data_IF_187226132996
#
_entry.id   IF_187226132996
#
_cell.length_a   1.000
_cell.length_b   1.000
_cell.length_c   1.000
_cell.angle_alpha   90.00
_cell.angle_beta   90.00
_cell.angle_gamma   90.00
#
_symmetry.space_group_name_H-M   'P 1'
#
loop_
_entity.id
_entity.type
_entity.pdbx_description
1 polymer ?
#
# COMPACT_ATOMS: atom_id res chain seq x y z
N UNK A 1 -24.88 -23.22 7.84
CA UNK A 1 -24.04 -24.38 7.51
C UNK A 1 -23.48 -24.30 9.20
N UNK A 2 -23.50 -25.75 9.80
CA UNK A 2 -22.44 -25.71 10.67
C UNK A 2 -20.67 -25.73 10.60
N UNK A 3 -20.22 -24.67 11.97
CA UNK A 3 -18.90 -24.54 11.83
C UNK A 3 -17.95 -25.86 11.71
N UNK A 4 -17.81 -25.97 10.39
CA UNK A 4 -16.80 -27.24 10.41
C UNK A 4 -15.67 -26.87 9.97
N UNK A 5 -14.47 -28.08 10.64
CA UNK A 5 -13.20 -27.96 9.85
C UNK A 5 -12.96 -27.24 8.43
N UNK A 6 -14.28 -27.87 7.71
CA UNK A 6 -13.68 -27.66 6.35
C UNK A 6 -14.14 -26.11 5.68
N UNK A 7 -14.63 -25.40 6.67
CA UNK A 7 -14.49 -23.34 6.50
C UNK A 7 -12.84 -22.92 6.05
N UNK A 8 -11.69 -23.67 6.88
CA UNK A 8 -10.45 -23.32 6.48
C UNK A 8 -9.82 -24.06 5.52
N UNK A 9 -10.92 -24.55 5.03
CA UNK A 9 -10.39 -25.55 3.46
C UNK A 9 -9.91 -24.24 2.24
N UNK A 10 -10.68 -22.99 2.50
CA UNK A 10 -10.34 -22.44 1.25
C UNK A 10 -8.63 -21.45 1.51
N UNK A 11 -8.64 -21.04 2.49
CA UNK A 11 -7.35 -20.30 3.24
C UNK A 11 -5.83 -21.31 2.95
N UNK A 12 -6.53 -22.43 3.45
CA UNK A 12 -5.03 -23.37 3.75
C UNK A 12 -5.05 -23.69 1.87
N UNK A 13 -5.90 -23.92 1.05
CA UNK A 13 -5.61 -24.23 -0.42
C UNK A 13 -4.92 -23.36 -0.65
N UNK A 14 -5.80 -22.49 -0.90
CA UNK A 14 -4.62 -20.70 -0.95
C UNK A 14 -3.79 -20.23 -1.08
N UNK A 15 -3.08 -20.89 0.43
CA UNK A 15 -1.59 -20.45 0.94
C UNK A 15 -0.86 -21.78 0.21
N UNK A 16 -1.27 -22.79 0.57
CA UNK A 16 -0.39 -23.78 -0.20
C UNK A 16 -0.25 -23.75 -1.96
N UNK A 17 -0.86 -23.49 -2.64
CA UNK A 17 -1.08 -23.35 -3.80
C UNK A 17 -0.34 -21.47 -3.86
N UNK A 18 -0.87 -20.65 -3.00
CA UNK A 18 0.77 -19.91 -3.63
C UNK A 18 1.95 -20.04 -3.06
N UNK A 19 2.31 -20.47 -2.22
CA UNK A 19 3.77 -20.92 -2.13
C UNK A 19 4.29 -22.19 -2.94
N UNK A 20 3.61 -22.88 -3.54
CA UNK A 20 4.30 -23.68 -4.36
C UNK A 20 4.00 -23.14 -6.10
N UNK A 21 3.01 -22.44 -6.42
CA UNK A 21 2.86 -22.10 -7.57
C UNK A 21 3.67 -20.63 -7.68
N UNK A 22 4.33 -19.57 -7.02
CA UNK A 22 4.33 -18.79 -6.46
C UNK A 22 3.64 -17.56 -7.62
N UNK A 23 1.96 -18.01 -7.90
CA UNK A 23 0.91 -17.14 -8.49
C UNK A 23 -0.38 -17.07 -7.55
N UNK A 24 0.43 -16.07 -6.93
CA UNK A 24 -1.16 -15.00 -6.25
C UNK A 24 -2.24 -15.08 -6.67
N UNK A 25 -2.67 -14.63 -7.76
CA UNK A 25 -3.68 -14.59 -8.49
C UNK A 25 -4.63 -16.04 -8.79
N UNK A 26 -4.09 -16.85 -9.05
CA UNK A 26 -4.44 -17.93 -9.21
C UNK A 26 -4.70 -18.41 -8.45
N UNK A 27 -4.23 -18.56 -7.21
CA UNK A 27 -3.94 -18.75 -5.66
C UNK A 27 -5.24 -18.64 -4.78
N UNK A 28 -5.58 -17.53 -5.61
CA UNK A 28 -6.71 -16.74 -4.66
C UNK A 28 -8.48 -16.70 -5.32
N UNK A 29 -8.41 -16.93 -6.84
CA UNK A 29 -8.91 -17.32 -7.55
C UNK A 29 -9.81 -18.81 -7.09
N UNK A 30 -8.98 -19.91 -7.15
CA UNK A 30 -8.60 -21.01 -6.91
C UNK A 30 -9.19 -21.41 -5.32
N UNK A 31 -9.04 -20.47 -4.58
CA UNK A 31 -9.53 -20.60 -2.81
C UNK A 31 -11.29 -19.86 -2.80
N UNK A 32 -10.89 -19.12 -3.85
CA UNK A 32 -12.35 -18.39 -3.41
C UNK A 32 -13.41 -19.22 -4.01
N UNK A 33 -12.95 -20.06 -5.37
CA UNK A 33 -14.02 -20.75 -6.34
C UNK A 33 -14.21 -22.62 -5.74
N UNK A 34 -13.17 -22.61 -4.65
CA UNK A 34 -13.30 -23.98 -3.66
C UNK A 34 -14.43 -24.09 -2.23
N UNK A 35 -14.42 -22.26 -1.71
CA UNK A 35 -15.19 -21.90 -0.81
C UNK A 35 -16.34 -21.98 -1.15
N UNK A 36 -16.84 -21.62 -2.57
CA UNK A 36 -18.28 -21.61 -3.26
C UNK A 36 -18.50 -22.53 -3.52
N UNK A 37 -18.01 -23.47 -3.80
CA UNK A 37 -18.13 -24.81 -4.09
C UNK A 37 -18.48 -25.61 -3.06
N UNK A 38 -17.52 -25.30 -1.58
CA UNK A 38 -18.53 -26.12 -0.07
C UNK A 38 -19.38 -25.44 0.42
N UNK A 39 -19.81 -23.77 0.07
CA UNK A 39 -21.24 -23.52 0.40
C UNK A 39 -22.22 -23.76 -0.79
N UNK A 40 -22.09 -24.28 -1.51
CA UNK A 40 -22.98 -24.38 -2.59
C UNK A 40 -23.72 -26.10 -2.51
N UNK A 41 -22.67 -27.29 -1.80
CA UNK A 41 -22.60 -28.66 -2.28
C UNK A 41 -21.91 -28.64 -3.14
N UNK A 42 -21.28 -28.19 -4.13
CA UNK A 42 -20.81 -28.78 -5.13
C UNK A 42 -21.18 -28.75 -6.28
N UNK A 43 -22.43 -27.93 -6.38
CA UNK A 43 -23.01 -27.08 -7.83
C UNK A 43 -21.83 -25.99 -8.45
N UNK A 44 -21.18 -26.85 -9.24
CA UNK A 44 -20.54 -25.92 -10.20
C UNK A 44 -21.08 -24.49 -10.81
N UNK A 45 -22.53 -24.48 -11.35
CA UNK A 45 -22.81 -23.11 -11.62
C UNK A 45 -23.51 -22.02 -10.82
N UNK A 46 -24.11 -23.00 -9.35
CA UNK A 46 -24.37 -21.68 -8.47
C UNK A 46 -22.91 -21.23 -7.24
N UNK A 47 -21.73 -22.10 -7.49
CA UNK A 47 -20.82 -21.72 -7.13
C UNK A 47 -20.22 -20.92 -8.21
N UNK A 48 -20.18 -20.41 -9.03
CA UNK A 48 -20.24 -19.31 -9.92
C UNK A 48 -20.72 -18.32 -9.84
N UNK A 49 -21.62 -18.06 -9.30
CA UNK A 49 -22.37 -16.98 -9.53
C UNK A 49 -22.51 -16.92 -8.42
N UNK A 50 -22.44 -17.45 -6.95
CA UNK A 50 -21.97 -16.76 -5.41
C UNK A 50 -20.07 -16.70 -5.85
N UNK A 51 -19.29 -16.97 -6.30
CA UNK A 51 -18.19 -16.40 -6.24
C UNK A 51 -18.42 -14.32 -6.90
N UNK A 52 -19.16 -14.53 -7.83
CA UNK A 52 -18.83 -13.32 -8.46
C UNK A 52 -20.32 -12.47 -7.17
N UNK A 53 -21.48 -13.07 -7.06
CA UNK A 53 -21.91 -11.84 -5.86
C UNK A 53 -21.26 -11.79 -4.48
N UNK A 54 -20.48 -12.60 -4.04
CA UNK A 54 -19.89 -12.54 -3.28
C UNK A 54 -18.58 -11.51 -3.30
N UNK A 55 -17.84 -10.88 -4.68
CA UNK A 55 -17.11 -10.47 -5.00
C UNK A 55 -17.52 -9.09 -5.14
N UNK A 56 -18.80 -8.81 -6.09
CA UNK A 56 -19.50 -7.42 -6.12
C UNK A 56 -20.11 -6.99 -4.65
N UNK A 57 -20.23 -7.40 -3.48
CA UNK A 57 -20.59 -6.72 -2.45
C UNK A 57 -19.59 -7.11 -1.43
N UNK A 58 -18.50 -7.44 -1.88
CA UNK A 58 -17.28 -6.96 -0.95
C UNK A 58 -16.28 -6.14 -1.69
N UNK A 59 -16.27 -6.32 -2.87
CA UNK A 59 -15.54 -4.75 -3.86
C UNK A 59 -16.73 -3.43 -4.05
N UNK A 60 -18.02 -3.61 -3.48
CA UNK A 60 -19.01 -2.83 -3.65
C UNK A 60 -18.83 -1.80 -2.56
N UNK A 61 -18.51 -2.81 -1.21
CA UNK A 61 -18.46 -2.33 0.38
C UNK A 61 -17.31 -1.27 0.22
N UNK A 62 -16.34 -2.01 -0.59
CA UNK A 62 -14.91 -1.38 -0.55
C UNK A 62 -14.19 -0.19 -1.66
N UNK A 63 -15.29 0.15 -2.59
CA UNK A 63 -15.28 1.13 -3.65
C UNK A 63 -14.33 2.28 -3.06
N UNK A 64 -14.32 2.94 -2.10
CA UNK A 64 -13.56 3.83 -1.89
C UNK A 64 -11.65 3.90 -1.81
N UNK A 65 -11.41 2.16 -0.88
CA UNK A 65 -10.11 2.09 -0.96
C UNK A 65 -9.95 1.90 -2.18
N UNK A 66 -10.44 1.68 -3.44
CA UNK A 66 -10.09 1.70 -4.86
C UNK A 66 -10.06 2.63 -5.86
N UNK A 67 -10.64 3.61 -5.70
CA UNK A 67 -10.87 5.27 -5.86
C UNK A 67 -9.64 5.78 -5.82
N UNK A 68 -9.64 5.54 -3.95
CA UNK A 68 -7.88 6.30 -3.32
C UNK A 68 -6.69 6.01 -4.11
N UNK A 69 -6.52 4.38 -4.15
CA UNK A 69 -5.79 3.61 -4.55
C UNK A 69 -5.35 4.63 -5.95
N UNK A 70 -6.43 4.51 -6.95
CA UNK A 70 -6.58 4.87 -8.50
C UNK A 70 -5.86 6.08 -8.36
N UNK A 71 -6.11 7.15 -8.24
CA UNK A 71 -6.24 8.74 -7.58
C UNK A 71 -4.77 8.98 -7.07
N UNK A 72 -4.17 7.77 -6.20
CA UNK A 72 -3.10 7.76 -5.69
C UNK A 72 -1.69 7.68 -6.83
N UNK A 73 -2.51 6.35 -7.13
CA UNK A 73 -1.16 6.22 -8.62
C UNK A 73 -1.31 7.56 -9.91
N UNK A 74 -2.28 8.18 -9.96
CA UNK A 74 -2.21 9.04 -10.89
C UNK A 74 -1.76 10.23 -9.91
N UNK A 75 -1.49 10.38 -9.16
CA UNK A 75 -0.42 11.67 -8.32
C UNK A 75 1.27 11.38 -8.50
N UNK A 76 1.33 10.25 -7.80
CA UNK A 76 2.73 9.41 -8.00
C UNK A 76 3.17 9.68 -9.40
N UNK A 77 1.79 9.40 -10.60
CA UNK A 77 2.31 9.77 -11.93
C UNK A 77 2.44 11.06 -12.25
N UNK A 78 1.88 11.70 -11.43
CA UNK A 78 2.16 13.40 -11.72
C UNK A 78 3.44 13.95 -11.63
N UNK A 79 3.76 13.42 -10.25
CA UNK A 79 5.05 13.44 -9.86
C UNK A 79 6.32 12.70 -10.39
N UNK A 80 6.58 12.10 -10.72
CA UNK A 80 7.03 10.92 -11.57
C UNK A 80 7.57 12.07 -12.91
N UNK A 81 6.35 12.23 -13.48
CA UNK A 81 6.12 12.95 -15.04
C UNK A 81 7.13 14.98 -14.40
N UNK A 82 6.94 15.41 -13.43
CA UNK A 82 7.15 16.60 -13.35
C UNK A 82 8.58 17.25 -13.34
N UNK A 83 9.65 16.41 -12.97
CA UNK A 83 10.83 16.43 -13.14
C UNK A 83 11.45 16.46 -11.64
N UNK A 84 10.62 16.20 -10.66
CA UNK A 84 10.86 17.00 -9.26
C UNK A 84 11.61 15.89 -7.96
N UNK A 85 11.01 14.73 -8.69
CA UNK A 85 12.29 13.43 -8.28
C UNK A 85 13.67 13.49 -8.49
N UNK A 86 13.81 13.91 -10.15
CA UNK A 86 15.06 14.29 -10.29
C UNK A 86 15.98 15.02 -9.77
N UNK A 87 15.02 16.64 -9.45
CA UNK A 87 15.31 17.52 -8.81
C UNK A 87 15.54 17.39 -7.44
N UNK A 88 15.30 15.96 -6.99
CA UNK A 88 15.27 15.64 -5.59
C UNK A 88 16.37 14.93 -5.78
N UNK A 89 16.74 14.19 -6.25
CA UNK A 89 18.28 13.42 -6.80
C UNK A 89 19.06 14.01 -6.59
N UNK A 90 19.29 15.49 -7.64
CA UNK A 90 19.67 16.10 -7.31
C UNK A 90 20.80 17.13 -6.11
N UNK A 91 19.82 17.23 -5.42
CA UNK A 91 20.01 18.09 -4.19
C UNK A 91 20.47 16.65 -3.22
N UNK A 92 19.43 15.92 -3.00
CA UNK A 92 19.96 14.45 -2.69
C UNK A 92 21.55 14.51 -2.76
N UNK A 93 22.31 14.48 -3.61
CA UNK A 93 23.37 14.19 -4.33
C UNK A 93 24.70 14.76 -3.25
N UNK A 94 24.34 16.64 -3.27
CA UNK A 94 24.96 17.43 -2.62
C UNK A 94 25.09 17.49 -1.14
N UNK A 95 23.98 16.37 -0.29
CA UNK A 95 23.66 16.72 1.09
C UNK A 95 24.39 15.22 1.25
N UNK A 96 23.86 14.40 0.76
CA UNK A 96 24.09 12.83 1.45
C UNK A 96 25.58 12.17 0.83
N UNK A 97 25.88 11.69 1.74
CA UNK A 97 27.57 11.37 1.88
C UNK A 97 27.98 9.98 1.75
N UNK A 98 26.81 9.34 1.98
CA UNK A 98 27.15 7.47 1.69
C UNK A 98 25.77 6.88 0.89
N UNK A 99 26.51 5.44 1.15
CA UNK A 99 24.90 4.29 1.21
C UNK A 99 24.42 4.36 2.51
N UNK A 100 25.07 4.56 3.35
CA UNK A 100 24.20 4.14 4.45
C UNK A 100 23.42 5.53 4.80
N UNK A 101 23.67 6.51 4.79
CA UNK A 101 22.64 7.68 5.07
C UNK A 101 21.94 7.85 3.76
N UNK A 102 21.94 7.56 2.65
CA UNK A 102 20.82 7.13 1.51
C UNK A 102 19.96 6.37 2.01
N UNK A 103 20.19 5.27 2.65
CA UNK A 103 18.84 4.02 3.17
C UNK A 103 18.62 4.46 4.54
N UNK A 104 19.50 5.07 5.65
CA UNK A 104 18.72 5.57 6.26
C UNK A 104 17.88 7.04 6.16
N UNK A 105 18.05 7.70 4.98
CA UNK A 105 17.03 9.21 4.75
C UNK A 105 15.40 8.05 4.01
N UNK A 106 15.88 6.87 2.82
CA UNK A 106 15.05 6.28 3.09
C UNK A 106 14.13 5.50 3.63
N UNK A 107 14.78 4.85 4.58
CA UNK A 107 13.64 4.39 6.22
C UNK A 107 13.12 5.61 6.85
N UNK A 108 13.72 6.61 7.16
CA UNK A 108 12.97 8.07 7.29
C UNK A 108 11.95 8.27 6.62
N UNK A 109 12.03 8.85 5.39
CA UNK A 109 10.63 8.80 4.56
C UNK A 109 9.63 7.86 4.54
N UNK A 110 10.33 6.81 4.88
CA UNK A 110 8.73 5.30 4.73
C UNK A 110 8.07 5.82 6.29
N UNK A 111 9.22 5.89 7.22
CA UNK A 111 8.30 6.54 8.60
C UNK A 111 7.82 7.42 8.57
N UNK A 112 7.76 8.53 7.42
CA UNK A 112 6.77 9.75 7.54
C UNK A 112 5.84 9.01 6.52
N UNK A 113 5.83 8.75 6.07
CA UNK A 113 4.23 8.26 4.57
C UNK A 113 3.69 6.93 5.67
N UNK A 114 3.12 7.38 6.31
CA UNK A 114 2.83 5.76 7.44
C UNK A 114 1.07 5.61 7.07
N UNK A 115 0.41 6.61 6.33
CA UNK A 115 -1.38 6.80 5.57
C UNK A 115 -1.63 5.39 5.17
N UNK A 116 -0.64 5.34 4.05
CA UNK A 116 -1.07 3.57 3.55
C UNK A 116 0.42 2.92 2.90
N UNK A 117 0.17 1.84 3.74
CA UNK A 117 1.73 1.19 2.72
C UNK A 117 2.48 0.85 1.66
N UNK A 118 0.94 0.88 0.41
CA UNK A 118 1.29 0.64 -1.09
C UNK A 118 1.49 2.33 -1.21
N UNK A 119 0.81 3.35 -0.66
CA UNK A 119 1.76 4.46 -1.03
C UNK A 119 3.16 4.70 -0.62
N UNK A 120 3.08 4.19 0.45
CA UNK A 120 4.71 4.42 1.05
C UNK A 120 5.61 4.31 -0.16
N UNK A 121 5.09 2.20 -0.26
CA UNK A 121 5.82 1.51 -1.36
C UNK A 121 6.43 2.26 -2.41
N UNK A 122 5.53 3.02 -3.28
CA UNK A 122 5.51 3.80 -4.27
C UNK A 122 6.12 5.00 -4.60
N UNK A 123 5.65 5.61 -3.46
CA UNK A 123 6.21 6.78 -3.50
C UNK A 123 7.83 7.17 -3.01
N UNK A 124 8.18 6.32 -1.65
CA UNK A 124 9.49 6.45 -1.31
C UNK A 124 10.17 5.29 -2.48
N UNK A 125 9.99 4.60 -3.09
CA UNK A 125 10.64 3.92 -4.19
C UNK A 125 10.80 5.09 -5.13
N UNK A 126 9.92 5.83 -6.05
CA UNK A 126 10.12 6.52 -6.79
C UNK A 126 11.19 7.88 -6.15
N UNK A 127 11.02 8.42 -5.17
CA UNK A 127 11.75 9.80 -4.78
C UNK A 127 13.73 9.13 -4.25
N UNK A 128 13.52 7.74 -3.94
CA UNK A 128 14.53 7.46 -3.17
C UNK A 128 15.44 6.57 -4.43
N UNK A 129 14.65 6.54 -5.92
CA UNK A 129 15.43 5.51 -7.10
C UNK A 129 16.19 6.18 -7.43
N UNK A 130 16.56 7.48 -7.42
CA UNK A 130 17.62 8.45 -8.23
C UNK A 130 18.89 8.32 -7.26
N UNK A 131 18.48 8.80 -5.68
CA UNK A 131 19.38 9.05 -4.90
C UNK A 131 20.15 7.73 -5.02
N UNK A 132 19.82 6.48 -4.51
CA UNK A 132 20.38 4.86 -3.95
C UNK A 132 20.76 4.47 -5.66
N UNK A 133 20.28 4.53 -6.45
CA UNK A 133 20.82 4.28 -8.11
C UNK A 133 22.57 4.93 -7.96
N UNK A 134 22.58 6.31 -7.64
CA UNK A 134 24.01 7.20 -7.41
C UNK A 134 24.83 6.16 -6.68
N UNK A 135 24.26 6.11 -5.32
CA UNK A 135 25.25 5.38 -4.66
C UNK A 135 25.64 3.63 -4.52
N UNK A 136 24.48 3.46 -6.19
CA UNK A 136 25.08 1.93 -6.23
C UNK A 136 24.49 0.79 -5.43
N UNK A 137 23.16 1.74 -4.99
CA UNK A 137 22.49 0.41 -3.84
C UNK A 137 21.93 -0.79 -4.86
N UNK A 138 22.23 -2.38 -4.03
CA UNK A 138 20.94 -3.02 -5.13
C UNK A 138 19.76 -2.48 -5.04
N UNK A 139 19.15 -2.90 -5.80
CA UNK A 139 17.43 -3.18 -5.92
C UNK A 139 16.78 -3.78 -4.91
N UNK A 140 16.69 -4.53 -4.76
CA UNK A 140 16.82 -5.83 -4.08
C UNK A 140 16.60 -4.92 -2.41
N UNK A 141 17.81 -4.40 -2.02
CA UNK A 141 18.05 -3.81 -0.71
C UNK A 141 17.28 -2.67 -0.76
N UNK A 142 17.27 -1.48 -1.69
CA UNK A 142 15.89 -0.89 -1.56
C UNK A 142 14.65 -0.92 -1.42
N UNK A 143 14.43 -2.12 -1.82
CA UNK A 143 12.60 -2.72 -1.86
C UNK A 143 12.96 -3.53 -0.90
N UNK A 144 13.55 -4.02 -0.27
CA UNK A 144 13.72 -4.71 1.32
C UNK A 144 13.62 -3.05 2.60
N UNK A 145 14.16 -2.35 2.53
CA UNK A 145 14.23 -1.29 3.15
C UNK A 145 12.52 -0.28 3.07
N UNK A 146 12.29 -0.41 1.38
CA UNK A 146 10.92 0.20 1.92
C UNK A 146 9.92 -0.88 2.56
N UNK A 147 9.86 -1.49 1.91
CA UNK A 147 8.72 -2.71 2.35
C UNK A 147 8.71 -2.66 3.85
N UNK A 148 9.81 -2.97 4.29
CA UNK A 148 10.14 -2.42 6.02
C UNK A 148 10.03 -1.58 6.61
N UNK A 149 9.76 -0.87 5.84
CA UNK A 149 9.09 0.64 6.53
C UNK A 149 7.84 1.12 6.16
N UNK A 150 7.36 0.13 4.77
CA UNK A 150 5.39 0.46 4.25
C UNK A 150 4.56 -0.44 5.27
N UNK A 151 4.56 -1.65 5.82
CA UNK A 151 3.78 -2.45 6.26
C UNK A 151 3.90 -2.31 7.36
N UNK A 152 5.34 -2.49 8.08
CA UNK A 152 5.59 -2.26 9.56
C UNK A 152 4.83 -1.16 10.31
N UNK A 153 5.13 -0.20 9.66
CA UNK A 153 4.74 1.55 9.86
C UNK A 153 3.38 1.86 10.04
N UNK A 154 2.54 1.68 8.71
CA UNK A 154 1.00 1.81 8.29
C UNK A 154 0.27 0.46 9.74
N UNK A 155 0.73 -0.14 10.36
CA UNK A 155 0.21 -1.20 10.81
C UNK A 155 0.33 -0.82 12.57
N UNK A 156 1.36 0.03 13.23
CA UNK A 156 1.68 0.16 14.27
C UNK A 156 1.08 2.27 14.37
N UNK A 157 0.82 2.33 13.24
CA UNK A 157 0.29 3.81 13.25
C UNK A 157 -0.85 4.15 13.41
N UNK A 158 -1.00 4.91 14.43
CA UNK A 158 -2.67 5.10 14.95
C UNK A 158 -3.44 5.81 13.78
N UNK A 159 -3.02 6.63 12.94
CA UNK A 159 -3.69 7.19 12.01
C UNK A 159 -2.69 6.77 10.32
N UNK A 160 -3.69 5.67 10.35
CA UNK A 160 -3.25 4.66 8.97
C UNK A 160 -4.11 3.87 8.17
N UNK A 161 -4.50 3.89 7.59
CA UNK A 161 -5.25 2.27 6.16
C UNK A 161 -5.41 1.11 7.14
N UNK A 162 -4.44 0.73 8.22
CA UNK A 162 -4.75 -0.17 8.99
C UNK A 162 -5.77 -0.07 10.07
N UNK A 163 -5.69 0.90 10.35
CA UNK A 163 -6.30 0.94 11.84
C UNK A 163 -8.12 1.27 11.05
N UNK A 164 -8.44 1.50 10.15
CA UNK A 164 -9.69 0.90 8.85
C UNK A 164 -9.64 -0.21 9.61
N UNK A 165 -8.56 -0.96 8.35
CA UNK A 165 -8.82 -2.25 7.90
C UNK A 165 -9.20 -3.29 9.11
N UNK A 166 -9.01 -2.97 10.23
CA UNK A 166 -9.13 -4.01 11.83
C UNK A 166 -10.81 -3.65 12.41
N UNK A 167 -11.00 -1.72 12.28
CA UNK A 167 -12.23 -1.48 12.73
C UNK A 167 -12.90 -1.96 11.57
N UNK A 168 -13.27 -1.90 10.48
CA UNK A 168 -14.48 -3.16 9.80
C UNK A 168 -14.34 -4.45 9.47
N UNK A 169 -13.02 -5.02 9.86
CA UNK A 169 -13.18 -6.59 10.61
C UNK A 169 -14.02 -7.20 11.87
N UNK A 170 -14.32 -6.17 12.73
CA UNK A 170 -15.37 -6.24 13.81
C UNK A 170 -16.83 -7.09 13.26
N UNK A 171 -17.47 -7.66 14.19
CA UNK A 171 -18.67 -8.39 13.86
C UNK A 171 -19.35 -7.08 14.31
N UNK A 172 -20.65 -7.08 13.78
CA UNK A 172 -21.54 -5.53 14.22
C UNK A 172 -22.26 -6.45 15.28
N UNK A 173 -22.06 -5.06 16.48
CA UNK A 173 -22.04 -5.51 17.98
C UNK A 173 -21.00 -5.96 18.91
N UNK A 174 -19.96 -5.83 18.27
CA UNK A 174 -18.54 -5.88 19.28
C UNK A 174 -18.54 -4.88 20.65
N UNK A 175 -18.77 -5.30 21.89
CA UNK A 175 -18.77 -4.29 22.75
C UNK A 175 -17.57 -3.69 22.75
N UNK A 176 -16.32 -3.89 21.89
CA UNK A 176 -15.19 -3.51 21.93
C UNK A 176 -14.61 -2.28 20.63
N UNK A 177 -14.45 -1.24 21.00
CA UNK A 177 -14.14 0.04 19.93
C UNK A 177 -12.84 -0.83 18.99
N UNK A 178 -13.69 -0.69 17.91
CA UNK A 178 -12.71 -0.97 17.36
C UNK A 178 -11.37 -0.32 16.82
N UNK A 179 -10.87 0.64 17.40
CA UNK A 179 -9.72 1.73 17.32
C UNK A 179 -9.21 1.22 18.62
N UNK A 180 -9.75 1.04 19.74
CA UNK A 180 -9.04 0.96 21.01
C UNK A 180 -8.46 -0.65 20.95
N UNK A 181 -9.39 -1.45 20.24
CA UNK A 181 -8.66 -2.94 20.19
C UNK A 181 -7.20 -2.16 19.25
N UNK A 182 -7.22 -1.59 17.95
CA UNK A 182 -6.38 -1.48 17.38
C UNK A 182 -4.97 -0.81 18.12
N UNK A 183 -5.41 0.24 18.75
CA UNK A 183 -4.14 0.75 19.98
C UNK A 183 -3.67 -0.56 20.63
N UNK A 184 -4.76 -1.49 21.45
CA UNK A 184 -4.36 -2.61 22.21
C UNK A 184 -3.50 -3.62 21.61
N UNK A 185 -3.35 -3.78 19.77
CA UNK A 185 -2.68 -4.60 19.22
C UNK A 185 -1.43 -4.52 18.85
N UNK A 186 -0.78 -2.63 18.94
CA UNK A 186 0.22 -2.25 18.78
C UNK A 186 1.73 -2.99 19.05
N UNK A 187 1.61 -3.35 20.78
CA UNK A 187 2.44 -3.76 21.42
C UNK A 187 2.91 -5.52 21.10
N UNK A 188 1.83 -5.50 20.57
CA UNK A 188 1.96 -7.39 20.10
C UNK A 188 2.21 -7.31 18.92
N UNK A 189 2.24 -6.80 18.05
CA UNK A 189 2.83 -6.60 16.58
C UNK A 189 4.11 -7.32 16.13
N UNK A 190 4.49 -8.21 16.54
CA UNK A 190 5.84 -8.42 16.96
C UNK A 190 6.38 -8.61 15.16
N UNK A 191 5.80 -8.84 14.23
CA UNK A 191 6.20 -8.93 13.07
C UNK A 191 6.58 -7.22 12.44
N UNK A 192 5.98 -6.24 13.19
CA UNK A 192 6.16 -4.88 12.79
C UNK A 192 7.69 -4.22 13.54
N UNK A 193 7.32 -4.46 14.57
CA UNK A 193 8.86 -4.70 16.09
C UNK A 193 9.88 -5.33 15.24
N UNK A 194 9.93 -6.53 14.83
CA UNK A 194 11.12 -7.26 14.31
C UNK A 194 11.78 -6.71 13.33
N UNK A 195 10.71 -6.37 12.03
CA UNK A 195 10.81 -5.76 10.79
C UNK A 195 11.91 -4.86 11.05
N UNK A 196 11.10 -3.76 11.81
CA UNK A 196 12.06 -2.62 11.80
C UNK A 196 13.37 -2.71 12.85
N UNK A 197 13.53 -3.31 13.62
CA UNK A 197 14.68 -3.44 14.48
C UNK A 197 15.51 -4.25 13.60
N UNK A 198 14.99 -5.14 12.57
CA UNK A 198 16.27 -5.91 11.13
C UNK A 198 16.43 -4.75 10.61
N UNK A 199 15.93 -4.32 10.23
CA UNK A 199 16.23 -3.18 8.88
C UNK A 199 16.93 -2.07 9.53
N UNK A 200 16.79 -1.44 10.76
CA UNK A 200 17.68 -0.46 11.14
C UNK A 200 19.18 -1.59 11.55
N UNK A 201 19.15 -2.99 11.95
CA UNK A 201 20.13 -3.30 12.02
C UNK A 201 21.11 -3.54 10.66
N UNK A 202 20.47 -3.94 9.79
CA UNK A 202 21.14 -4.29 8.16
C UNK A 202 21.75 -2.86 8.04
N UNK A 203 20.83 -1.67 7.84
CA UNK A 203 21.64 -0.16 7.54
C UNK A 203 22.32 0.31 8.58
N UNK A 204 22.69 -0.35 9.64
CA UNK A 204 23.77 0.65 10.98
C UNK A 204 25.13 -0.81 10.74
N UNK A 205 24.92 -1.78 10.65
CA UNK A 205 26.50 -3.53 10.34
C UNK A 205 26.17 -2.67 8.95
N UNK A 206 25.60 -2.92 7.71
CA UNK A 206 25.95 -3.44 6.52
C UNK A 206 25.97 -4.35 6.44
N UNK A 207 25.78 -5.71 7.10
CA UNK A 207 25.41 -7.22 6.75
C UNK A 207 24.13 -7.42 5.86
N UNK A 208 24.51 -7.93 4.98
CA UNK A 208 23.33 -7.75 4.13
C UNK A 208 22.99 -9.98 4.13
N UNK A 209 21.84 -10.40 4.01
CA UNK A 209 21.58 -11.61 4.59
C UNK A 209 20.93 -12.17 3.53
N UNK A 210 20.96 -13.39 3.26
CA UNK A 210 20.11 -14.33 2.28
C UNK A 210 20.43 -14.45 1.18
N UNK A 211 18.93 -14.44 0.04
CA UNK A 211 19.05 -13.95 -1.18
C UNK A 211 19.37 -12.70 -1.78
N UNK A 212 18.87 -11.55 -0.68
CA UNK A 212 19.23 -9.87 -0.49
C UNK A 212 20.51 -9.86 -0.58
N UNK A 213 21.56 -10.48 0.33
CA UNK A 213 22.82 -10.86 0.39
C UNK A 213 23.75 -11.13 -1.00
N UNK A 214 23.16 -12.25 -1.66
CA UNK A 214 23.55 -12.60 -2.81
C UNK A 214 23.48 -11.89 -4.12
N UNK A 215 22.12 -11.32 -3.98
CA UNK A 215 21.86 -9.74 -5.17
C UNK A 215 22.71 -8.66 -4.61
N UNK A 216 23.20 -8.29 -3.34
CA UNK A 216 24.14 -7.24 -3.29
C UNK A 216 25.09 -7.40 -3.87
N UNK A 217 25.98 -8.82 -3.39
CA UNK A 217 27.18 -9.22 -4.00
C UNK A 217 27.49 -8.85 -5.40
N UNK A 218 26.56 -9.61 -6.30
CA UNK A 218 26.01 -9.26 -7.47
C UNK A 218 26.19 -8.07 -8.33
N UNK A 219 25.63 -7.08 -7.31
CA UNK A 219 25.23 -5.76 -7.68
C UNK A 219 26.87 -4.80 -7.20
N UNK A 220 27.44 -5.24 -6.51
CA UNK A 220 29.08 -4.93 -6.30
C UNK A 220 30.26 -4.67 -7.16
N UNK A 221 29.76 -6.14 -8.16
CA UNK A 221 30.71 -6.88 -9.00
C UNK A 221 30.41 -6.18 -10.33
N UNK A 222 28.86 -6.05 -10.43
CA UNK A 222 28.08 -5.37 -12.06
C UNK A 222 27.22 -4.67 -11.54
N UNK A 223 27.10 -3.23 -11.45
CA UNK A 223 25.76 -2.80 -11.02
C UNK A 223 24.91 -2.44 -13.02
N UNK A 224 23.97 -3.30 -12.21
CA UNK A 224 23.32 -3.99 -13.36
C UNK A 224 22.34 -3.21 -12.78
N UNK A 225 20.79 -2.29 -13.90
CA UNK A 225 19.18 -2.29 -13.88
C UNK A 225 18.96 -3.38 -14.19
N UNK A 226 17.93 -4.31 -13.33
CA UNK A 226 16.92 -5.39 -13.99
C UNK A 226 16.02 -5.26 -15.42
N UNK A 227 16.65 -5.69 -15.64
CA UNK A 227 15.54 -5.21 -17.36
C UNK A 227 13.87 -5.14 -16.78
N UNK A 228 13.09 -5.70 -16.02
CA UNK A 228 11.70 -5.46 -15.58
C UNK A 228 11.81 -4.11 -14.89
N UNK A 229 13.19 -3.19 -14.42
CA UNK A 229 13.47 -1.84 -14.43
C UNK A 229 13.66 -0.87 -14.98
N UNK A 230 13.84 -1.63 -16.12
CA UNK A 230 14.70 -0.48 -17.45
C UNK A 230 13.60 0.81 -18.05
N UNK A 231 12.28 -0.21 -18.47
CA UNK A 231 11.37 0.65 -18.96
C UNK A 231 11.04 1.77 -18.28
N UNK A 232 10.74 1.80 -16.75
CA UNK A 232 10.05 2.56 -15.77
C UNK A 232 11.06 3.52 -15.62
N UNK A 233 12.53 2.92 -15.71
CA UNK A 233 13.49 4.05 -16.27
C UNK A 233 14.05 5.08 -16.94
N UNK A 234 13.33 4.38 -18.13
CA UNK A 234 13.34 5.25 -19.64
C UNK A 234 12.34 6.19 -19.71
N UNK A 235 10.92 6.07 -19.31
CA UNK A 235 10.03 6.61 -19.06
C UNK A 235 10.50 8.12 -17.96
N UNK A 236 11.16 7.66 -17.04
CA UNK A 236 11.59 8.46 -15.84
C UNK A 236 12.54 9.74 -16.46
N UNK A 237 13.67 9.44 -17.20
CA UNK A 237 14.74 10.02 -17.89
C UNK A 237 14.43 10.53 -19.24
N UNK A 238 12.89 10.60 -19.63
CA UNK A 238 12.43 11.46 -21.06
C UNK A 238 11.37 12.67 -20.36
N UNK A 239 11.04 13.02 -19.24
CA UNK A 239 10.62 14.07 -18.36
C UNK A 239 11.23 15.45 -18.46
N UNK A 240 10.64 16.09 -19.34
CA UNK A 240 11.54 17.50 -19.75
C UNK A 240 10.69 18.50 -18.86
N UNK A 241 10.25 18.20 -17.79
CA UNK A 241 9.77 18.53 -16.31
C UNK A 241 10.54 19.83 -15.59
N UNK A 242 10.41 20.72 -15.46
CA UNK A 242 11.17 22.08 -14.19
C UNK A 242 11.14 21.69 -13.03
N UNK A 243 10.25 20.45 -12.77
CA UNK A 243 9.84 20.32 -11.43
C UNK A 243 11.21 20.35 -10.44
N UNK A 244 11.14 21.30 -8.76
CA UNK A 244 11.20 21.48 -7.99
C UNK A 244 11.15 20.63 -6.98
N UNK A 245 12.12 20.32 -5.73
CA UNK A 245 11.85 19.75 -4.77
C UNK A 245 11.05 19.84 -3.56
N UNK A 246 10.03 20.98 -3.62
CA UNK A 246 9.21 21.38 -3.40
C UNK A 246 8.09 21.31 -4.14
N UNK A 247 7.83 20.90 -5.37
CA UNK A 247 7.17 20.40 -6.13
C UNK A 247 6.60 18.90 -5.54
N UNK A 248 7.71 18.05 -5.30
CA UNK A 248 7.69 16.55 -4.74
C UNK A 248 7.19 16.36 -3.21
N UNK A 249 7.60 17.45 -2.31
CA UNK A 249 7.24 17.43 -0.74
C UNK A 249 5.88 17.77 -0.76
N UNK A 250 5.25 18.69 -1.06
CA UNK A 250 4.35 19.53 -0.72
C UNK A 250 2.88 18.82 -1.34
N UNK A 251 2.47 18.44 -2.46
CA UNK A 251 1.55 17.45 -2.55
C UNK A 251 1.48 15.82 -1.19
N UNK A 252 2.49 15.80 -0.96
CA UNK A 252 2.91 14.57 -0.27
C UNK A 252 2.09 15.42 1.15
N UNK A 253 2.84 16.63 1.68
CA UNK A 253 1.98 17.29 2.99
C UNK A 253 1.06 17.86 3.00
N UNK A 254 0.39 17.73 1.65
CA UNK A 254 -1.17 18.06 1.22
C UNK A 254 -2.02 17.17 1.57
N UNK A 255 -1.71 15.69 0.66
CA UNK A 255 -2.16 14.93 1.05
C UNK A 255 -2.40 13.90 2.63
N UNK A 256 -0.99 14.03 2.83
CA UNK A 256 -0.99 13.98 4.37
C UNK A 256 -2.04 14.60 5.30
N UNK A 257 -1.57 16.05 5.46
CA UNK A 257 -2.61 16.60 6.00
C UNK A 257 -4.36 16.58 6.00
N UNK A 258 -4.27 16.58 4.63
CA UNK A 258 -6.11 16.50 4.17
C UNK A 258 -6.76 14.96 4.70
N UNK A 259 -5.90 14.18 4.58
CA UNK A 259 -6.04 12.38 4.94
C UNK A 259 -6.36 12.51 6.26
N UNK A 260 -5.68 13.07 7.13
CA UNK A 260 -5.69 13.40 8.30
C UNK A 260 -7.24 14.10 9.05
N UNK A 261 -7.02 15.00 8.30
CA UNK A 261 -8.49 15.92 8.74
C UNK A 261 -9.45 15.44 8.18
N UNK A 262 -9.21 14.80 7.11
CA UNK A 262 -10.83 13.56 6.16
C UNK A 262 -11.34 12.50 7.17
N UNK A 263 -10.12 11.83 7.83
CA UNK A 263 -10.55 11.28 9.17
C UNK A 263 -11.02 12.16 10.40
N UNK A 264 -10.65 12.90 10.81
CA UNK A 264 -11.45 14.15 11.63
C UNK A 264 -12.61 14.24 11.37
N UNK A 265 -12.48 14.40 10.06
CA UNK A 265 -13.71 15.36 9.52
C UNK A 265 -15.24 13.91 9.34
N UNK A 266 -15.12 12.71 8.97
CA UNK A 266 -15.73 11.84 9.04
C UNK A 266 -16.12 11.11 10.30
N UNK A 267 -14.98 11.33 11.10
CA UNK A 267 -15.27 11.11 12.56
C UNK A 267 -16.19 12.20 13.39
N UNK A 268 -16.62 13.30 13.05
CA UNK A 268 -17.83 13.92 13.66
C UNK A 268 -16.49 15.00 14.83
N UNK A 269 -15.49 15.26 14.48
CA UNK A 269 -15.13 16.33 15.08
C UNK A 269 -15.68 17.62 15.06
N UNK A 270 -16.72 17.90 14.32
CA UNK A 270 -17.59 18.75 14.18
C UNK A 270 -18.65 18.82 14.86
N UNK A 271 -19.17 17.43 15.33
CA UNK A 271 -19.76 17.32 16.04
C UNK A 271 -20.07 17.46 17.29
N UNK A 272 -18.38 17.93 17.87
CA UNK A 272 -17.96 18.37 19.47
C UNK A 272 -17.33 17.34 20.18
N UNK A 273 -17.07 15.76 19.45
CA UNK A 273 -15.82 14.68 19.95
C UNK A 273 -14.83 15.00 19.59
N UNK A 274 -13.79 14.47 20.89
CA UNK A 274 -12.62 14.72 21.16
C UNK A 274 -11.91 14.32 20.00
N UNK A 275 -10.96 15.08 20.01
CA UNK A 275 -9.87 14.01 18.57
C UNK A 275 -9.41 12.49 18.75
N UNK A 276 -9.45 12.21 19.93
CA UNK A 276 -9.37 10.49 19.86
C UNK A 276 -11.04 10.03 19.77
N UNK A 277 -12.17 10.64 20.05
CA UNK A 277 -13.27 9.81 19.64
C UNK A 277 -13.56 9.88 18.27
N UNK A 278 -13.28 10.99 17.68
CA UNK A 278 -13.29 11.25 16.18
C UNK A 278 -12.26 10.79 15.26
N UNK A 279 -11.16 10.21 15.85
CA UNK A 279 -10.44 8.88 15.15
C UNK A 279 -11.25 8.01 14.95
N UNK A 280 -11.60 7.49 16.25
CA UNK A 280 -11.88 6.15 16.68
C UNK A 280 -13.59 5.88 15.84
N UNK A 281 -14.04 6.45 15.60
CA UNK A 281 -15.55 6.85 15.08
C UNK A 281 -15.10 7.05 13.47
N UNK A 282 -13.75 7.40 12.90
CA UNK A 282 -14.21 7.63 11.37
C UNK A 282 -14.15 6.78 10.15
N UNK A 283 -15.12 6.88 9.13
CA UNK A 283 -14.93 6.26 7.74
C UNK A 283 -13.57 6.36 7.28
N UNK A 284 -12.26 5.95 7.45
CA UNK A 284 -11.24 6.17 7.41
C UNK A 284 -10.98 5.50 5.70
N UNK A 285 -11.81 4.52 4.94
CA UNK A 285 -11.70 4.56 3.41
C UNK A 285 -12.79 5.80 2.81
N UNK A 286 -13.92 6.40 3.54
CA UNK A 286 -14.22 7.41 2.48
C UNK A 286 -13.40 8.40 2.96
N UNK A 287 -12.26 9.12 4.31
CA UNK A 287 -11.40 10.09 4.59
C UNK A 287 -10.02 9.84 3.54
N UNK A 288 -9.87 8.47 3.49
CA UNK A 288 -9.04 8.48 2.30
C UNK A 288 -8.77 8.76 0.75
N UNK A 289 -10.45 8.55 0.33
CA UNK A 289 -10.89 8.56 -0.62
C UNK A 289 -10.69 10.26 -1.12
N UNK A 290 -11.35 11.12 -0.01
CA UNK A 290 -11.84 12.41 -0.07
C UNK A 290 -10.66 13.19 -0.13
N UNK A 291 -9.44 12.86 0.84
CA UNK A 291 -7.93 13.40 0.79
C UNK A 291 -7.04 13.14 -0.35
N UNK A 292 -7.52 12.14 -1.23
CA UNK A 292 -6.93 12.12 -2.20
C UNK A 292 -7.09 12.59 -3.31
N UNK A 293 -8.76 12.89 -3.51
CA UNK A 293 -9.05 13.52 -4.29
C UNK A 293 -8.84 15.26 -4.39
N UNK A 294 -9.03 15.62 -3.22
CA UNK A 294 -8.32 17.04 -2.85
C UNK A 294 -6.88 17.14 -3.18
N UNK A 295 -5.90 16.24 -2.85
CA UNK A 295 -4.49 16.39 -2.85
C UNK A 295 -4.46 16.72 -4.50
N UNK A 296 -5.49 15.72 -5.19
CA UNK A 296 -5.25 15.48 -6.62
C UNK A 296 -5.83 17.05 -7.45
N UNK A 297 -6.56 17.55 -6.82
CA UNK A 297 -6.88 19.17 -6.97
C UNK A 297 -6.17 19.85 -6.89
N UNK A 298 -5.17 19.94 -5.48
CA UNK A 298 -4.27 20.87 -5.25
C UNK A 298 -3.34 20.55 -5.79
N UNK A 299 -2.57 19.63 -6.33
CA UNK A 299 -1.07 18.97 -7.58
C UNK A 299 -1.66 19.57 -8.76
N UNK A 300 -2.94 19.84 -9.01
CA UNK A 300 -3.41 20.18 -10.30
C UNK A 300 -3.55 21.62 -10.32
N UNK A 301 -4.11 22.67 -9.41
CA UNK A 301 -3.74 24.00 -9.08
C UNK A 301 -2.25 24.35 -9.39
N UNK A 302 -1.19 23.41 -8.85
CA UNK A 302 -0.08 23.99 -8.86
C UNK A 302 0.43 23.89 -9.86
N UNK A 303 0.82 22.42 -10.50
CA UNK A 303 1.26 22.04 -11.47
C UNK A 303 1.23 22.59 -13.03
N UNK A 304 -0.37 22.64 -13.20
CA UNK A 304 -1.11 23.50 -14.53
C UNK A 304 -0.77 25.00 -14.68
N UNK A 305 -0.66 25.64 -13.81
CA UNK A 305 -0.48 27.41 -13.90
C UNK A 305 1.05 27.76 -14.33
N UNK A 306 1.67 26.57 -13.39
CA UNK A 306 3.21 26.77 -13.41
C UNK A 306 3.87 26.06 -14.88
N UNK A 307 3.43 25.09 -15.12
CA UNK A 307 3.23 24.29 -16.57
C UNK A 307 5.09 23.51 -16.17
N UNK A 308 4.64 22.99 -15.13
CA UNK A 308 5.30 22.02 -14.74
C UNK A 308 5.40 20.59 -15.48
N UNK A 309 4.01 20.56 -15.60
CA UNK A 309 3.99 19.11 -16.53
C UNK A 309 2.90 20.26 -17.54
N UNK A 310 2.55 19.72 -18.58
CA UNK A 310 1.72 20.01 -20.31
C UNK A 310 0.66 18.99 -19.92
N UNK A 311 -0.66 20.14 -20.52
CA UNK A 311 -1.70 19.50 -20.11
C UNK A 311 -1.91 18.71 -20.69
N UNK A 312 -1.52 17.59 -21.89
CA UNK A 312 -1.58 16.43 -22.59
C UNK A 312 -0.87 15.18 -21.72
N UNK A 313 0.62 15.50 -21.38
CA UNK A 313 1.09 15.20 -20.29
C UNK A 313 0.30 14.48 -18.96
N UNK A 314 -0.07 15.26 -18.88
CA UNK A 314 -0.98 15.43 -17.37
C UNK A 314 -2.32 14.43 -17.17
N UNK A 315 -2.76 14.80 -18.91
CA UNK A 315 -3.76 13.56 -19.18
C UNK A 315 -3.31 12.51 -19.27
N UNK A 316 -1.97 11.99 -19.69
CA UNK A 316 -1.54 11.13 -20.05
C UNK A 316 -1.26 10.06 -18.61
N UNK A 317 -1.13 10.97 -17.55
CA UNK A 317 -0.66 10.32 -16.27
C UNK A 317 -2.05 9.82 -15.58
N UNK A 318 -3.15 10.08 -15.84
CA UNK A 318 -4.47 9.29 -15.29
C UNK A 318 -4.38 7.91 -15.87
N UNK A 319 -4.02 7.40 -17.10
CA UNK A 319 -3.89 6.28 -17.60
C UNK A 319 -3.44 5.45 -16.80
N UNK A 320 -1.31 5.98 -16.65
CA UNK A 320 -0.19 5.85 -16.26
C UNK A 320 -0.43 5.32 -14.43
N UNK A 321 -1.20 5.89 -14.10
CA UNK A 321 -1.57 6.02 -12.59
C UNK A 321 -2.51 4.66 -12.37
N UNK A 322 -3.42 4.92 -13.45
CA UNK A 322 -4.23 3.67 -13.24
C UNK A 322 -3.93 2.33 -13.68
N UNK A 323 -2.83 2.32 -14.67
CA UNK A 323 -2.21 0.86 -14.88
C UNK A 323 -1.04 0.87 -13.86
N UNK A 324 -0.56 1.20 -13.15
CA UNK A 324 0.51 1.28 -12.26
C UNK A 324 -0.62 0.83 -10.80
N UNK A 325 -1.63 0.92 -10.79
CA UNK A 325 -2.55 0.11 -9.64
C UNK A 325 -3.42 -1.13 -10.02
N UNK A 326 -3.51 -1.47 -11.10
CA UNK A 326 -4.03 -2.62 -11.37
C UNK A 326 -3.46 -3.93 -11.08
N UNK A 327 -2.67 -4.38 -10.46
CA UNK A 327 -1.71 -5.10 -9.85
C UNK A 327 -2.51 -5.28 -7.83
N UNK A 328 -2.29 -4.11 -7.59
CA UNK A 328 -2.88 -4.33 -6.44
C UNK A 328 -4.19 -4.20 -5.74
N UNK A 329 -4.97 -3.14 -6.92
CA UNK A 329 -6.43 -3.11 -6.80
C UNK A 329 -7.08 -5.12 -7.30
N UNK A 330 -5.91 -5.99 -8.15
CA UNK A 330 -6.80 -7.09 -8.29
C UNK A 330 -6.50 -7.87 -7.14
N UNK A 331 -5.71 -8.22 -6.25
CA UNK A 331 -5.26 -8.54 -5.19
C UNK A 331 -6.41 -8.14 -3.91
N UNK A 332 -6.37 -7.04 -3.95
CA UNK A 332 -7.01 -6.35 -2.82
C UNK A 332 -8.84 -7.00 -3.36
N UNK A 333 -9.21 -6.55 -4.51
CA UNK A 333 -10.58 -7.47 -4.73
C UNK A 333 -11.01 -9.20 -4.74
N UNK A 334 -9.73 -10.20 -5.38
CA UNK A 334 -9.49 -11.50 -4.64
C UNK A 334 -9.06 -11.39 -3.43
N UNK A 335 -8.73 -10.98 -2.58
CA UNK A 335 -8.56 -10.67 -0.72
C UNK A 335 -9.73 -11.03 -0.23
N UNK A 336 -10.77 -9.47 -0.43
CA UNK A 336 -11.83 -9.34 -0.19
C UNK A 336 -12.83 -10.57 -0.48
N UNK A 337 -13.00 -11.10 -1.70
CA UNK A 337 -13.76 -12.00 -1.54
C UNK A 337 -13.48 -13.02 -0.96
N UNK A 338 -12.46 -13.55 -0.68
CA UNK A 338 -11.92 -14.40 0.04
C UNK A 338 -12.35 -14.49 1.61
N UNK A 339 -11.79 -13.38 2.18
CA UNK A 339 -12.52 -12.95 3.49
C UNK A 339 -14.03 -13.08 3.18
N UNK A 340 -14.74 -12.47 2.11
CA UNK A 340 -16.37 -12.84 2.16
C UNK A 340 -16.85 -14.01 2.07
N UNK A 341 -16.00 -15.36 1.42
CA UNK A 341 -16.45 -16.41 1.47
C UNK A 341 -16.15 -17.10 3.03
N UNK A 342 -14.98 -16.94 3.89
CA UNK A 342 -15.07 -17.22 5.10
C UNK A 342 -15.67 -16.60 6.54
N UNK A 343 -16.48 -15.43 5.93
CA UNK A 343 -17.17 -14.64 6.70
C UNK A 343 -18.48 -15.62 7.26
N UNK A 344 -19.14 -15.05 8.44
CA UNK A 344 -20.12 -15.99 9.40
C UNK A 344 -21.72 -16.12 7.80
N UNK A 345 -22.01 -15.30 7.21
CA UNK A 345 -22.71 -15.44 6.16
C UNK A 345 -22.70 -16.59 5.14
N UNK A 346 -21.45 -17.26 5.21
CA UNK A 346 -21.06 -18.16 4.43
C UNK A 346 -20.70 -19.40 4.82
N UNK A 347 -19.05 -19.72 5.24
CA UNK A 347 -18.22 -20.68 5.83
C UNK A 347 -18.21 -20.45 7.16
N UNK A 348 -18.54 -19.50 7.84
CA UNK A 348 -18.61 -19.13 9.28
C UNK A 348 -17.36 -19.79 9.62
N UNK A 349 -16.56 -19.23 9.50
CA UNK A 349 -14.45 -19.71 9.84
C UNK A 349 -14.49 -19.21 11.24
N UNK A 350 -15.26 -18.32 11.46
CA UNK A 350 -15.09 -17.65 13.27
C UNK A 350 -15.85 -18.31 14.40
N UNK A 351 -17.10 -18.25 13.77
CA UNK A 351 -17.71 -19.89 15.32
C UNK A 351 -16.86 -20.84 14.96
N UNK A 352 -15.96 -21.15 14.15
CA UNK A 352 -15.07 -22.34 14.27
C UNK A 352 -13.79 -22.18 15.20
N UNK A 353 -13.16 -21.05 14.79
CA UNK A 353 -11.68 -20.81 15.48
C UNK A 353 -11.83 -20.49 16.76
N UNK A 354 -12.81 -20.01 16.96
CA UNK A 354 -13.55 -19.04 18.52
C UNK A 354 -13.74 -17.36 18.50
#
# INVERSE_FOLDING_TARGET
MESSALSMLPPIITIILALLTKEVYTSLIVGIFVGAMLFTDGNFLESIVTFFEIMEGKVGGNVNILVFLVILGILVAIISKSGATKAYGEWARSVISGKRSALGLTAFLGMLIFIDDYFNCLTVGTIMRPVTDKFKICRAKLAYVIDSTAAPICIIAPVSSWAAAVGSSLPEGSLIDGFLLFLQTIPFNLYAILTMLFMVFIITTGRDFATMGAEVRKNNEHFEIPAEYKDAVSEEQSTGGQGKIIDLILPLIVLISVCIYGMLYTGGIHEGKTISDAFADCDASKSLALGSFIALIFISALYLPRKVVNFSEYCECYSQGFKAMVPAIFILCLAWTLSGICSDSYLNLGGYVG
#
